data_IF_182162833071
#
_entry.id   IF_182162833071
#
_cell.length_a   1.000
_cell.length_b   1.000
_cell.length_c   1.000
_cell.angle_alpha   90.00
_cell.angle_beta   90.00
_cell.angle_gamma   90.00
#
_symmetry.space_group_name_H-M   'P 1'
#
loop_
_entity.id
_entity.type
_entity.pdbx_description
1 polymer ?
#
# COMPACT_ATOMS: atom_id res chain seq x y z
N UNK A 1 29.68 27.29 -3.55
CA UNK A 1 29.43 27.57 -2.22
C UNK A 1 28.11 26.41 -1.99
N UNK A 2 28.06 25.47 -1.74
CA UNK A 2 27.60 24.46 -1.27
C UNK A 2 27.06 24.38 0.37
N UNK A 3 26.60 24.86 1.10
CA UNK A 3 26.21 24.70 2.96
C UNK A 3 25.34 23.25 2.37
N UNK A 4 26.26 22.16 2.41
CA UNK A 4 25.02 20.96 2.55
C UNK A 4 24.56 20.80 3.64
N UNK A 5 23.20 20.49 4.61
CA UNK A 5 23.46 20.19 5.82
C UNK A 5 22.88 19.00 5.99
N UNK A 6 23.93 18.02 6.30
CA UNK A 6 23.78 16.18 6.87
C UNK A 6 22.51 16.36 7.38
N UNK A 7 21.64 15.72 6.86
CA UNK A 7 20.32 15.06 7.01
C UNK A 7 20.98 13.88 7.48
N UNK A 8 20.76 13.43 8.98
CA UNK A 8 20.93 11.75 9.32
C UNK A 8 19.83 11.54 9.34
N UNK A 9 19.37 10.74 8.05
CA UNK A 9 18.08 9.88 7.76
C UNK A 9 18.39 8.67 9.58
N UNK A 10 17.66 9.70 10.41
CA UNK A 10 16.80 9.27 11.80
C UNK A 10 15.91 8.00 10.83
N UNK A 11 15.46 6.88 10.88
CA UNK A 11 14.45 5.91 10.83
C UNK A 11 13.67 6.61 12.06
N UNK A 12 12.76 7.00 11.89
CA UNK A 12 11.92 7.97 12.93
C UNK A 12 11.36 6.96 13.43
N UNK A 13 12.20 6.84 14.63
CA UNK A 13 11.64 6.05 15.83
C UNK A 13 10.47 6.90 16.55
N UNK A 14 9.67 6.64 16.44
CA UNK A 14 8.40 8.02 16.91
C UNK A 14 8.53 7.65 18.50
N UNK A 15 9.00 8.48 19.02
CA UNK A 15 9.59 8.61 20.90
C UNK A 15 8.43 9.99 20.78
N UNK A 16 7.25 9.18 21.48
CA UNK A 16 5.78 9.75 21.98
C UNK A 16 4.87 8.96 21.55
N UNK A 17 3.91 8.61 21.89
CA UNK A 17 2.59 8.33 21.61
C UNK A 17 1.98 8.89 20.27
N UNK A 18 2.24 7.39 19.48
CA UNK A 18 1.61 8.14 18.00
C UNK A 18 0.59 7.14 18.41
N UNK A 19 -1.08 7.71 18.17
CA UNK A 19 -2.26 7.25 18.07
C UNK A 19 -2.16 6.59 16.72
N UNK A 20 -2.93 5.53 17.33
CA UNK A 20 -2.67 3.95 16.43
C UNK A 20 -4.20 4.12 15.36
N UNK A 21 -3.98 4.37 14.08
CA UNK A 21 -4.54 3.86 13.04
C UNK A 21 -4.99 2.60 12.18
N UNK A 22 -6.28 1.89 12.65
CA UNK A 22 -6.45 0.85 11.93
C UNK A 22 -7.91 0.97 10.61
N UNK A 23 -6.79 0.96 9.25
CA UNK A 23 -7.74 1.20 8.62
C UNK A 23 -8.71 -0.22 8.42
N UNK A 24 -10.24 0.37 8.15
CA UNK A 24 -11.48 -0.70 7.57
C UNK A 24 -12.03 -1.10 6.81
N UNK A 25 -11.51 0.32 5.90
CA UNK A 25 -12.06 0.35 4.17
C UNK A 25 -11.67 1.34 3.65
N UNK A 26 -11.54 0.98 2.22
CA UNK A 26 -11.26 2.25 0.89
C UNK A 26 -12.56 2.15 -0.30
N UNK A 27 -12.54 3.29 -0.36
CA UNK A 27 -13.72 3.71 -1.63
C UNK A 27 -12.80 4.59 -2.39
N UNK A 28 -12.80 3.95 -3.75
CA UNK A 28 -11.87 4.93 -4.58
C UNK A 28 -12.86 5.48 -6.20
N UNK A 29 -12.17 6.39 -6.68
CA UNK A 29 -12.85 6.34 -7.75
C UNK A 29 -12.60 7.04 -8.73
N UNK A 30 -12.65 7.14 -10.25
CA UNK A 30 -11.48 8.47 -11.08
C UNK A 30 -10.26 8.43 -11.43
N UNK A 31 -9.83 6.85 -11.13
CA UNK A 31 -8.10 7.11 -11.27
C UNK A 31 -8.33 5.53 -12.29
N UNK A 32 -7.67 5.94 -13.43
CA UNK A 32 -7.57 4.88 -14.62
C UNK A 32 -8.76 4.18 -15.21
N UNK A 33 -8.32 2.51 -14.80
CA UNK A 33 -10.36 1.81 -15.28
C UNK A 33 -11.27 1.64 -13.83
N UNK A 34 -10.89 2.55 -12.57
CA UNK A 34 -11.32 2.36 -11.79
C UNK A 34 -12.54 3.38 -11.59
N UNK A 35 -13.50 2.67 -11.53
CA UNK A 35 -15.31 3.28 -10.93
C UNK A 35 -15.31 2.36 -10.17
N UNK A 36 -15.72 3.42 -8.90
CA UNK A 36 -16.98 3.08 -7.50
C UNK A 36 -16.08 2.29 -6.96
N UNK A 37 -15.43 1.85 -6.73
CA UNK A 37 -13.75 0.84 -6.15
C UNK A 37 -14.20 0.65 -4.60
N UNK A 38 -15.35 -0.10 -3.92
CA UNK A 38 -14.90 -0.30 -2.46
C UNK A 38 -14.25 -1.75 -1.99
N UNK A 39 -13.35 -1.70 -1.71
CA UNK A 39 -12.20 -2.73 -0.71
C UNK A 39 -12.51 -2.68 0.82
N UNK A 40 -13.02 -3.65 1.55
CA UNK A 40 -12.81 -3.86 2.75
C UNK A 40 -11.94 -4.23 3.48
N UNK A 41 -11.48 -3.96 4.53
CA UNK A 41 -9.88 -4.55 4.71
C UNK A 41 -10.22 -5.36 6.52
N UNK A 42 -9.90 -6.49 5.92
CA UNK A 42 -9.66 -7.40 6.89
C UNK A 42 -7.62 -7.62 7.57
N UNK A 43 -7.37 -8.65 8.06
CA UNK A 43 -5.73 -8.46 8.90
C UNK A 43 -5.29 -8.76 7.59
N UNK A 44 -5.44 -9.72 6.78
CA UNK A 44 -5.34 -10.00 5.27
C UNK A 44 -6.59 -9.86 4.68
N UNK A 45 -6.08 -8.67 3.04
CA UNK A 45 -7.26 -8.80 1.85
C UNK A 45 -6.58 -9.44 0.75
N UNK A 46 -7.02 -10.15 -0.07
CA UNK A 46 -5.93 -10.81 -1.45
C UNK A 46 -6.94 -10.15 -2.51
N UNK A 47 -6.64 -9.39 -3.41
CA UNK A 47 -7.36 -9.04 -5.25
C UNK A 47 -6.59 -10.05 -5.65
N UNK A 48 -7.38 -10.88 -6.20
CA UNK A 48 -7.21 -11.92 -6.97
C UNK A 48 -7.82 -11.85 -8.57
N UNK A 49 -6.91 -11.59 -9.78
CA UNK A 49 -7.81 -12.34 -11.17
C UNK A 49 -6.72 -12.41 -11.95
N UNK A 50 -6.63 -12.68 -12.93
CA UNK A 50 -6.21 -12.13 -14.37
C UNK A 50 -5.34 -10.93 -14.61
N UNK A 51 -4.57 -10.91 -15.28
CA UNK A 51 -3.54 -9.91 -15.96
C UNK A 51 -5.03 -8.75 -16.13
N UNK A 52 -4.52 -7.30 -16.20
CA UNK A 52 -4.91 -6.14 -16.69
C UNK A 52 -6.23 -6.22 -16.05
N UNK A 53 -6.66 -6.42 -15.29
CA UNK A 53 -8.32 -6.61 -14.28
C UNK A 53 -8.01 -5.23 -13.06
N UNK A 54 -7.20 -4.65 -13.05
CA UNK A 54 -7.11 -3.35 -12.30
C UNK A 54 -6.54 -3.27 -11.11
N UNK A 55 -5.45 -4.68 -10.61
CA UNK A 55 -5.08 -5.10 -9.74
C UNK A 55 -4.22 -4.34 -8.81
N UNK A 56 -3.25 -4.01 -9.93
CA UNK A 56 -1.95 -2.83 -9.54
C UNK A 56 -2.41 -1.42 -9.85
N UNK A 57 -3.67 -0.91 -10.70
CA UNK A 57 -4.60 0.26 -9.96
C UNK A 57 -4.84 0.75 -8.67
N UNK A 58 -5.73 -0.35 -8.31
CA UNK A 58 -6.03 -0.33 -7.01
C UNK A 58 -4.95 0.20 -6.26
N UNK A 59 -4.03 -0.62 -6.16
CA UNK A 59 -3.05 -0.10 -5.56
C UNK A 59 -2.25 0.72 -5.82
N UNK A 60 -1.86 1.27 -6.85
CA UNK A 60 -1.59 2.91 -7.17
C UNK A 60 -2.65 3.85 -6.95
N UNK A 61 -3.87 3.75 -6.73
CA UNK A 61 -4.73 4.82 -6.22
C UNK A 61 -4.57 4.84 -4.99
N UNK A 62 -4.69 4.03 -4.13
CA UNK A 62 -4.73 4.03 -2.50
C UNK A 62 -2.78 4.68 -2.48
N UNK A 63 -2.37 4.31 -2.69
CA UNK A 63 -0.75 4.83 -2.81
C UNK A 63 -0.80 6.38 -3.37
N UNK A 64 -0.97 6.65 -4.65
CA UNK A 64 -1.24 8.08 -4.88
C UNK A 64 -2.22 8.88 -3.81
N UNK A 65 -3.39 8.23 -3.13
CA UNK A 65 -4.33 8.78 -2.55
C UNK A 65 -4.00 9.10 -1.10
N UNK A 66 -3.52 8.20 -0.15
CA UNK A 66 -2.69 8.27 0.99
C UNK A 66 -1.56 9.36 0.32
N UNK A 67 -0.87 9.59 -0.25
CA UNK A 67 0.55 10.68 -0.77
C UNK A 67 0.08 12.08 -1.03
N UNK A 68 -1.41 11.80 -1.26
CA UNK A 68 -2.10 13.28 -1.75
C UNK A 68 -2.49 14.05 -0.03
N UNK A 69 -2.53 13.41 0.63
CA UNK A 69 -3.07 13.90 1.96
C UNK A 69 -1.90 14.38 2.39
N UNK A 70 -0.69 14.09 2.36
CA UNK A 70 0.42 14.76 2.93
C UNK A 70 1.20 15.56 1.74
N UNK A 71 1.11 15.28 0.71
CA UNK A 71 1.62 16.00 -0.13
C UNK A 71 1.84 17.83 0.25
N UNK A 72 2.67 18.64 0.08
CA UNK A 72 2.25 19.91 -0.24
C UNK A 72 1.41 20.59 -1.45
N UNK A 73 1.55 21.87 -1.04
CA UNK A 73 0.52 22.18 -2.55
C UNK A 73 1.33 21.99 -3.51
N UNK A 74 2.38 22.41 -4.02
CA UNK A 74 3.37 22.05 -5.48
C UNK A 74 3.72 20.40 -5.67
N UNK A 75 3.26 19.69 -4.88
CA UNK A 75 3.00 18.04 -5.37
C UNK A 75 1.63 17.85 -5.51
N UNK A 76 0.50 18.48 -4.65
CA UNK A 76 -0.60 18.26 -5.00
C UNK A 76 -0.81 18.59 -6.24
N UNK A 77 -0.26 19.66 -6.65
CA UNK A 77 -1.00 20.33 -8.00
C UNK A 77 0.45 18.73 -9.39
N UNK A 78 1.16 18.91 -9.13
CA UNK A 78 1.69 17.61 -10.03
C UNK A 78 1.28 16.52 -9.81
N UNK A 79 0.06 15.46 -8.95
CA UNK A 79 -0.57 14.49 -8.91
C UNK A 79 -1.85 14.85 -9.61
N UNK A 80 -2.67 15.93 -9.59
CA UNK A 80 -3.91 16.59 -10.38
C UNK A 80 -3.65 16.18 -12.15
N UNK A 81 -2.28 16.98 -11.90
CA UNK A 81 -2.01 16.94 -13.46
C UNK A 81 -1.41 15.82 -13.90
N UNK A 82 -1.15 14.57 -13.25
CA UNK A 82 -0.52 13.67 -14.14
C UNK A 82 -1.35 12.42 -15.07
N UNK A 83 -1.18 13.13 -16.19
CA UNK A 83 -1.92 12.15 -17.50
C UNK A 83 -2.10 10.67 -17.51
N UNK A 84 -0.89 10.46 -16.76
CA UNK A 84 -0.74 8.67 -16.41
C UNK A 84 -2.08 8.07 -15.62
N UNK A 85 -2.32 8.76 -14.73
CA UNK A 85 -3.46 8.13 -13.87
C UNK A 85 -4.40 8.64 -14.08
N UNK A 86 -5.00 9.67 -14.99
CA UNK A 86 -6.34 9.82 -15.50
C UNK A 86 -7.14 8.51 -15.77
N UNK A 87 -8.60 8.79 -15.98
CA UNK A 87 -9.78 7.88 -16.47
C UNK A 87 -9.40 7.91 -17.69
N UNK A 88 -9.09 6.24 -17.90
CA UNK A 88 -8.55 5.61 -19.20
C UNK A 88 -9.89 5.58 -20.12
N UNK A 89 -10.92 5.37 -19.81
CA UNK A 89 -12.70 5.25 -20.39
C UNK A 89 -12.97 6.00 -21.24
N UNK A 90 -13.14 6.50 -22.25
CA UNK A 90 -13.88 7.38 -22.79
C UNK A 90 -15.39 7.87 -21.91
N UNK A 91 -16.13 7.29 -21.50
CA UNK A 91 -17.18 6.97 -20.85
C UNK A 91 -16.93 7.92 -19.26
N UNK A 92 -15.81 7.78 -18.62
CA UNK A 92 -15.25 8.10 -17.74
C UNK A 92 -14.35 8.90 -17.88
N UNK A 93 -13.78 9.53 -18.89
CA UNK A 93 -13.17 10.59 -18.92
C UNK A 93 -13.28 12.15 -18.56
N UNK A 94 -13.90 12.70 -17.43
CA UNK A 94 -14.57 14.02 -17.05
C UNK A 94 -14.83 13.61 -15.11
N UNK A 95 -14.64 12.26 -14.96
CA UNK A 95 -14.96 11.74 -13.41
C UNK A 95 -13.76 12.31 -13.05
N UNK A 96 -13.92 12.91 -11.74
CA UNK A 96 -13.09 13.06 -10.96
C UNK A 96 -12.78 11.70 -10.07
N UNK A 97 -11.45 12.25 -9.45
CA UNK A 97 -10.57 11.47 -8.79
C UNK A 97 -11.06 11.72 -7.36
N UNK A 98 -11.67 10.66 -6.64
CA UNK A 98 -11.31 10.60 -5.11
C UNK A 98 -11.32 9.22 -4.12
N UNK A 99 -11.08 10.03 -3.17
CA UNK A 99 -10.80 8.45 -2.06
C UNK A 99 -11.50 9.03 -1.18
N UNK A 100 -11.84 8.10 -0.23
CA UNK A 100 -12.93 7.75 1.26
C UNK A 100 -12.15 6.91 1.79
N UNK A 101 -11.46 6.86 2.93
CA UNK A 101 -11.34 5.67 3.84
C UNK A 101 -11.99 5.55 4.97
N UNK A 102 -12.39 4.47 5.64
CA UNK A 102 -12.80 4.34 7.34
C UNK A 102 -11.72 3.81 8.32
N UNK A 103 -11.26 4.42 9.29
CA UNK A 103 -11.02 3.80 10.39
C UNK A 103 -10.62 4.01 11.64
N UNK A 104 -10.35 3.05 12.34
CA UNK A 104 -10.56 3.21 14.04
C UNK A 104 -9.07 3.58 14.00
N UNK A 105 -9.20 4.53 15.02
CA UNK A 105 -8.04 5.50 15.33
C UNK A 105 -7.92 5.30 16.88
N UNK A 106 -7.05 4.96 17.57
CA UNK A 106 -7.06 4.63 19.17
C UNK A 106 -5.98 5.08 19.78
N UNK A 107 -6.28 5.80 20.53
CA UNK A 107 -4.94 6.88 21.26
C UNK A 107 -4.41 5.86 22.24
N UNK A 108 -3.56 6.58 23.41
CA UNK A 108 -2.61 5.87 24.29
C UNK A 108 -3.15 5.56 25.34
N UNK A 109 -4.44 6.15 25.87
CA UNK A 109 -5.03 5.22 26.95
C UNK A 109 -6.73 4.48 26.49
N UNK A 110 -6.26 3.62 25.10
CA UNK A 110 -6.76 3.01 24.52
C UNK A 110 -8.51 3.44 24.07
N UNK A 111 -8.61 4.86 24.47
CA UNK A 111 -9.86 5.29 23.80
C UNK A 111 -10.05 5.26 22.18
N UNK A 112 -11.38 4.93 21.87
CA UNK A 112 -11.30 4.42 20.60
C UNK A 112 -12.50 5.82 19.52
N UNK A 113 -11.98 5.92 18.44
CA UNK A 113 -12.71 6.87 17.70
C UNK A 113 -12.94 6.54 16.22
N UNK A 114 -14.35 5.98 15.66
CA UNK A 114 -13.75 5.81 14.59
C UNK A 114 -14.37 7.17 13.33
N UNK A 115 -13.84 7.08 12.39
CA UNK A 115 -13.52 7.72 11.67
C UNK A 115 -13.79 7.35 9.59
N UNK A 116 -14.29 8.55 9.48
CA UNK A 116 -14.57 8.51 7.97
C UNK A 116 -13.75 9.29 7.44
N UNK A 117 -12.77 9.57 6.82
CA UNK A 117 -12.10 10.91 5.69
C UNK A 117 -12.29 10.77 3.87
N UNK A 118 -12.80 11.38 3.40
CA UNK A 118 -12.87 11.66 2.32
C UNK A 118 -12.04 12.61 1.34
N UNK A 119 -11.53 13.03 0.57
CA UNK A 119 -11.70 14.63 -0.47
C UNK A 119 -12.14 13.50 -1.93
N UNK A 120 -12.60 15.11 -2.87
CA UNK A 120 -12.44 14.61 -4.26
C UNK A 120 -11.56 15.40 -4.87
N UNK A 121 -10.89 15.33 -5.70
CA UNK A 121 -10.35 16.14 -7.19
C UNK A 121 -10.44 16.07 -8.14
N UNK A 122 -10.38 17.46 -9.06
CA UNK A 122 -10.80 17.41 -10.36
C UNK A 122 -9.04 17.70 -11.07
N UNK A 123 -9.29 16.08 -12.10
CA UNK A 123 -7.90 16.03 -13.16
C UNK A 123 -7.78 17.23 -13.96
N UNK A 124 -6.68 18.25 -14.26
CA UNK A 124 -6.30 18.77 -14.78
C UNK A 124 -6.37 18.49 -16.37
N UNK A 125 -7.39 18.49 -17.08
CA UNK A 125 -8.09 18.32 -18.22
C UNK A 125 -8.49 19.39 -19.55
N UNK A 126 -8.59 19.37 -20.56
CA UNK A 126 -8.97 20.48 -21.13
C UNK A 126 -10.59 20.67 -21.03
N UNK A 127 -11.28 19.38 -20.19
CA UNK A 127 -12.69 19.92 -19.57
C UNK A 127 -12.71 20.17 -18.61
N UNK A 128 -11.71 20.02 -17.66
CA UNK A 128 -12.13 20.62 -16.33
C UNK A 128 -10.45 21.08 -15.66
N UNK A 129 -10.65 22.30 -14.80
CA UNK A 129 -9.53 22.84 -13.96
C UNK A 129 -9.09 22.00 -12.93
N UNK A 130 -7.97 21.87 -12.43
CA UNK A 130 -7.63 20.93 -11.65
C UNK A 130 -8.06 21.68 -10.39
N UNK A 131 -8.66 21.04 -9.28
CA UNK A 131 -8.78 21.59 -7.78
C UNK A 131 -9.47 20.64 -6.63
N UNK A 132 -9.17 20.79 -5.62
CA UNK A 132 -9.77 20.19 -4.80
C UNK A 132 -11.55 20.53 -4.69
N UNK A 133 -12.21 19.82 -4.87
CA UNK A 133 -13.88 20.17 -5.11
C UNK A 133 -14.24 19.84 -3.84
N UNK A 134 -14.12 18.85 -3.04
CA UNK A 134 -14.88 18.03 -1.66
C UNK A 134 -13.57 17.37 -0.46
N UNK A 135 -14.26 17.62 0.39
CA UNK A 135 -13.15 17.14 1.96
C UNK A 135 -14.21 16.99 2.88
N UNK A 136 -14.33 16.35 3.45
CA UNK A 136 -15.16 15.47 4.58
C UNK A 136 -14.67 14.82 5.42
N UNK A 137 -14.57 15.07 6.92
CA UNK A 137 -14.27 14.51 8.50
C UNK A 137 -15.57 13.96 8.92
N UNK A 138 -15.60 12.99 9.02
CA UNK A 138 -16.92 12.29 10.18
C UNK A 138 -16.19 11.90 11.36
N UNK A 139 -16.38 11.83 12.49
CA UNK A 139 -15.66 11.33 13.66
C UNK A 139 -17.18 10.59 14.78
N UNK A 140 -16.63 9.69 15.13
CA UNK A 140 -17.89 8.79 16.17
C UNK A 140 -16.82 8.44 17.05
N UNK A 141 -17.19 9.05 18.15
CA UNK A 141 -16.33 8.86 19.61
C UNK A 141 -17.13 8.70 20.94
N UNK A 142 -16.82 8.97 21.89
CA UNK A 142 -17.35 9.03 23.33
C UNK A 142 -17.54 10.83 23.63
N UNK A 143 -16.78 11.23 23.04
CA UNK A 143 -16.54 12.61 22.89
C UNK A 143 -17.59 13.10 22.34
N UNK A 144 -17.32 13.04 21.07
CA UNK A 144 -17.63 14.37 19.74
C UNK A 144 -18.78 13.32 18.60
N UNK A 145 -19.71 13.05 18.33
CA UNK A 145 -20.10 12.62 16.74
C UNK A 145 -20.25 13.79 16.00
N UNK A 146 -20.33 13.32 14.50
CA UNK A 146 -21.08 13.88 13.16
C UNK A 146 -19.57 14.45 12.42
N UNK A 147 -20.34 15.36 11.52
CA UNK A 147 -19.43 15.80 10.67
C UNK A 147 -18.30 16.70 11.42
N UNK A 148 -17.42 16.85 11.33
CA UNK A 148 -16.36 17.67 11.96
C UNK A 148 -15.67 18.69 10.63
N UNK A 149 -15.08 17.85 9.84
CA UNK A 149 -14.88 18.82 7.76
C UNK A 149 -16.03 18.78 7.21
N UNK A 150 -16.31 19.81 6.47
CA UNK A 150 -17.30 19.91 5.30
C UNK A 150 -16.33 20.84 4.22
N UNK A 151 -16.19 20.68 2.92
CA UNK A 151 -15.76 21.44 1.96
C UNK A 151 -16.55 21.24 0.97
N UNK A 152 -17.11 22.14 0.23
CA UNK A 152 -18.19 21.92 -1.24
C UNK A 152 -17.11 23.12 -2.43
N UNK A 153 -16.44 22.49 -3.41
CA UNK A 153 -15.37 23.88 -4.05
C UNK A 153 -14.76 25.10 -2.45
N UNK A 154 -15.23 26.46 -3.45
CA UNK A 154 -14.59 27.07 -2.10
C UNK A 154 -14.83 27.05 -1.07
N UNK A 155 -15.92 26.86 -0.37
CA UNK A 155 -16.66 27.04 0.85
C UNK A 155 -16.25 26.04 1.46
N UNK A 156 -15.35 26.23 2.41
CA UNK A 156 -14.90 24.57 3.63
C UNK A 156 -15.10 25.44 4.99
N UNK A 157 -15.56 24.68 5.59
CA UNK A 157 -16.21 24.42 7.14
C UNK A 157 -15.43 23.79 7.92
N UNK A 158 -15.65 23.55 9.33
CA UNK A 158 -14.82 23.24 10.56
C UNK A 158 -15.32 22.60 11.26
N UNK A 159 -15.63 21.80 12.65
CA UNK A 159 -16.16 22.11 13.92
C UNK A 159 -15.02 22.87 14.99
N UNK A 160 -15.54 23.70 15.50
CA UNK A 160 -15.23 24.18 16.47
C UNK A 160 -15.04 23.71 17.89
N UNK A 161 -15.82 23.39 18.36
CA UNK A 161 -16.02 22.74 19.59
C UNK A 161 -17.01 21.09 19.62
N UNK A 162 -16.82 20.79 20.94
CA UNK A 162 -17.49 19.24 20.94
C UNK A 162 -19.20 19.51 20.59
N UNK A 163 -19.76 20.17 21.34
CA UNK A 163 -21.49 20.43 21.10
C UNK A 163 -21.67 21.05 19.84
N UNK A 164 -20.63 21.79 19.35
CA UNK A 164 -21.06 22.59 17.98
C UNK A 164 -21.33 22.18 16.90
N UNK A 165 -21.63 22.50 16.09
CA UNK A 165 -22.07 22.21 14.30
C UNK A 165 -20.43 22.16 13.55
N UNK A 166 -20.25 21.79 12.18
CA UNK A 166 -19.59 22.09 11.66
C UNK A 166 -19.76 22.86 10.89
N UNK A 167 -19.59 24.21 11.31
CA UNK A 167 -19.99 25.59 10.37
C UNK A 167 -19.22 26.94 10.64
N UNK A 168 -18.08 26.43 11.18
CA UNK A 168 -17.04 27.69 11.61
C UNK A 168 -15.99 27.73 9.60
N UNK A 169 -16.26 28.74 8.87
CA UNK A 169 -15.25 29.29 7.63
C UNK A 169 -14.14 29.04 7.76
N UNK A 170 -13.35 28.39 7.34
CA UNK A 170 -12.25 28.61 7.14
C UNK A 170 -11.46 29.13 5.27
N UNK A 171 -10.98 29.93 5.41
CA UNK A 171 -10.73 30.16 3.98
C UNK A 171 -9.87 29.20 3.12
N UNK A 172 -9.20 28.60 2.53
CA UNK A 172 -8.73 27.45 1.55
C UNK A 172 -8.74 27.46 0.31
N UNK A 173 -7.47 27.53 -0.18
CA UNK A 173 -6.83 27.49 -1.74
C UNK A 173 -7.07 26.24 -2.46
N UNK A 174 -7.67 26.28 -3.60
CA UNK A 174 -7.93 24.87 -4.37
C UNK A 174 -6.86 23.89 -4.26
N UNK A 175 -5.81 23.96 -3.81
CA UNK A 175 -4.66 22.59 -3.83
C UNK A 175 -4.45 22.42 -2.50
N UNK A 176 -5.34 23.18 -1.25
CA UNK A 176 -4.64 22.95 -0.20
C UNK A 176 -6.06 21.93 0.06
N UNK A 177 -5.61 21.03 0.99
CA UNK A 177 -6.84 20.27 2.40
C UNK A 177 -7.20 20.91 3.56
N UNK A 178 -8.44 20.92 3.85
CA UNK A 178 -8.77 21.45 4.72
C UNK A 178 -7.91 20.67 6.43
N UNK A 179 -8.04 19.39 6.23
CA UNK A 179 -6.93 18.41 7.20
C UNK A 179 -5.81 19.05 7.68
N UNK A 180 -5.30 19.48 6.26
CA UNK A 180 -3.92 20.26 6.95
C UNK A 180 -3.44 21.50 7.36
N UNK A 181 -4.66 22.49 6.50
CA UNK A 181 -4.55 23.78 7.50
C UNK A 181 -4.84 23.31 8.85
N UNK A 182 -5.97 22.79 9.51
CA UNK A 182 -6.44 22.36 10.49
C UNK A 182 -5.24 21.85 12.01
N UNK A 183 -4.24 20.70 11.11
CA UNK A 183 -3.32 20.54 11.72
C UNK A 183 -2.30 21.47 12.53
N UNK A 184 -2.62 22.59 12.06
CA UNK A 184 -1.90 23.96 13.10
C UNK A 184 -2.34 24.52 13.79
N UNK A 185 -3.84 24.29 14.10
CA UNK A 185 -4.68 25.15 15.37
C UNK A 185 -4.91 24.33 16.69
N UNK A 186 -3.94 24.71 17.35
CA UNK A 186 -3.46 24.45 18.75
C UNK A 186 -4.88 23.88 19.67
N UNK A 187 -5.79 24.60 19.56
CA UNK A 187 -6.53 24.52 20.13
C UNK A 187 -7.93 23.61 19.70
N UNK A 188 -7.33 22.83 18.64
CA UNK A 188 -8.30 21.68 17.88
C UNK A 188 -8.65 20.65 18.69
N UNK A 189 -10.22 20.54 19.10
CA UNK A 189 -10.16 19.23 20.05
C UNK A 189 -10.33 17.71 19.87
N UNK A 190 -9.83 17.64 18.20
CA UNK A 190 -10.18 16.63 17.96
C UNK A 190 -8.21 16.69 17.20
N UNK A 191 -7.83 17.58 17.60
CA UNK A 191 -6.13 17.82 16.69
C UNK A 191 -5.47 16.45 16.42
N UNK A 192 -5.58 15.87 17.69
CA UNK A 192 -5.21 14.43 17.68
C UNK A 192 -5.26 13.28 16.55
N UNK A 193 -6.89 13.80 16.37
CA UNK A 193 -7.24 12.68 15.05
C UNK A 193 -6.91 13.17 13.21
N UNK A 194 -6.53 14.59 13.45
CA UNK A 194 -5.96 15.31 12.27
C UNK A 194 -4.68 14.78 12.35
N UNK A 195 -3.86 14.81 12.95
CA UNK A 195 -2.78 14.22 12.92
C UNK A 195 -2.38 12.83 12.54
N UNK A 196 -3.58 11.98 13.31
CA UNK A 196 -3.81 10.37 12.95
C UNK A 196 -3.67 10.54 11.70
N UNK A 197 -4.59 11.20 10.97
CA UNK A 197 -5.03 10.90 9.66
C UNK A 197 -3.73 11.39 8.52
N UNK A 198 -3.10 12.58 8.73
CA UNK A 198 -1.92 13.04 8.14
C UNK A 198 -0.78 12.30 8.21
N UNK A 199 -0.65 11.87 9.53
CA UNK A 199 0.36 10.63 9.79
C UNK A 199 0.11 9.11 9.43
N UNK A 200 -0.95 8.66 8.59
CA UNK A 200 -0.99 7.75 8.42
C UNK A 200 0.19 7.12 7.46
N UNK A 201 0.68 5.80 7.95
CA UNK A 201 1.97 5.52 7.37
C UNK A 201 1.54 4.03 6.52
N UNK A 202 2.35 4.21 5.66
CA UNK A 202 2.06 2.51 4.62
C UNK A 202 3.39 2.25 3.97
N UNK A 203 3.43 1.49 3.51
CA UNK A 203 5.04 0.79 2.74
C UNK A 203 4.05 -0.17 1.86
N UNK A 204 4.58 -0.34 0.51
CA UNK A 204 4.77 -1.09 -0.51
C UNK A 204 5.87 -1.67 -1.18
N UNK A 205 5.46 -3.01 -1.37
CA UNK A 205 6.52 -3.95 -2.28
C UNK A 205 5.92 -4.26 -3.03
N UNK A 206 6.77 -3.73 -4.11
CA UNK A 206 6.92 -4.12 -5.60
C UNK A 206 7.92 -5.38 -6.22
N UNK A 207 8.02 -5.14 -7.25
CA UNK A 207 8.74 -6.11 -7.83
C UNK A 207 10.44 -6.28 -6.95
N UNK A 208 10.96 -7.10 -6.19
CA UNK A 208 11.50 -7.35 -5.68
C UNK A 208 12.74 -7.60 -6.51
N UNK A 209 13.40 -6.66 -6.92
CA UNK A 209 14.34 -6.63 -7.59
C UNK A 209 15.77 -7.62 -6.68
N UNK A 210 16.41 -8.66 -6.22
CA UNK A 210 16.81 -8.94 -4.90
C UNK A 210 18.10 -8.64 -6.08
N UNK A 211 19.04 -8.08 -7.04
CA UNK A 211 19.82 -7.85 -7.34
C UNK A 211 20.38 -6.77 -7.22
N UNK A 212 19.41 -5.55 -6.89
CA UNK A 212 20.09 -4.75 -6.48
C UNK A 212 19.88 -4.27 -4.28
N UNK A 213 19.22 -5.17 -4.06
CA UNK A 213 18.79 -5.22 -2.59
C UNK A 213 19.93 -5.15 -1.55
N UNK A 214 21.50 -6.06 -2.18
CA UNK A 214 22.04 -6.34 -1.63
C UNK A 214 23.42 -6.43 -1.55
N UNK A 215 24.17 -5.43 -2.21
CA UNK A 215 25.55 -5.03 -1.96
C UNK A 215 25.69 -4.67 -0.69
N UNK A 216 27.30 -5.16 -0.39
CA UNK A 216 27.30 -4.78 1.31
C UNK A 216 27.22 -3.10 1.17
N UNK A 217 26.05 -2.68 2.18
CA UNK A 217 25.65 -1.30 1.88
C UNK A 217 26.82 -0.92 2.82
N UNK A 218 27.57 0.61 1.85
CA UNK A 218 28.38 0.98 2.24
C UNK A 218 27.38 1.97 2.73
N UNK A 219 27.09 2.39 4.03
CA UNK A 219 26.41 3.35 4.17
C UNK A 219 26.68 4.85 4.09
N UNK A 220 26.72 5.06 3.00
CA UNK A 220 27.10 6.54 2.13
C UNK A 220 26.18 7.27 2.58
N UNK A 221 26.54 8.41 3.64
CA UNK A 221 25.32 9.18 4.12
C UNK A 221 25.45 9.80 2.89
N UNK A 222 24.44 10.01 1.91
CA UNK A 222 24.26 10.95 0.93
C UNK A 222 23.17 11.89 1.20
N UNK A 223 23.06 12.82 0.65
CA UNK A 223 21.96 14.35 0.88
C UNK A 223 21.67 13.74 -0.26
N UNK A 224 20.73 12.63 -0.64
CA UNK A 224 19.36 13.30 -1.51
C UNK A 224 17.86 12.68 -0.95
N UNK A 225 16.98 13.14 -1.09
CA UNK A 225 15.85 12.71 -0.61
C UNK A 225 15.18 11.46 -0.81
N UNK A 226 16.03 10.16 -1.86
CA UNK A 226 15.18 9.17 -2.26
C UNK A 226 16.45 8.03 -2.12
N UNK A 227 16.39 7.43 -0.63
CA UNK A 227 17.29 5.92 -0.05
C UNK A 227 16.09 5.44 -0.61
N UNK A 228 16.71 4.81 -1.24
CA UNK A 228 16.12 3.01 -1.64
C UNK A 228 16.63 2.50 -0.42
N UNK A 229 15.60 1.96 0.37
CA UNK A 229 15.28 1.24 1.91
C UNK A 229 16.19 0.07 1.75
N UNK A 230 16.42 -0.55 0.60
CA UNK A 230 16.81 -1.95 -0.15
C UNK A 230 18.33 -1.81 0.42
N UNK A 231 19.08 -0.71 0.11
CA UNK A 231 21.00 -0.66 0.04
C UNK A 231 20.69 -0.63 2.23
N UNK A 232 20.20 -0.26 2.67
CA UNK A 232 20.15 -0.64 4.31
C UNK A 232 19.69 -1.89 4.83
N UNK A 233 19.28 -2.69 3.87
CA UNK A 233 18.91 -4.06 4.72
C UNK A 233 19.26 -4.68 5.96
N UNK A 234 21.35 -4.97 5.88
CA UNK A 234 21.40 -5.66 6.87
C UNK A 234 21.75 -5.02 8.20
N UNK A 235 21.63 -3.22 7.83
CA UNK A 235 21.96 -2.15 9.12
C UNK A 235 20.59 -1.97 10.10
N UNK A 236 19.34 -2.18 9.04
CA UNK A 236 17.81 -2.80 9.47
C UNK A 236 17.95 -3.88 10.54
N UNK A 237 18.52 -4.64 9.91
CA UNK A 237 18.40 -6.02 10.57
C UNK A 237 19.00 -5.48 11.84
N UNK A 238 20.70 -5.45 12.19
CA UNK A 238 21.00 -4.89 12.75
C UNK A 238 20.28 -4.39 13.96
N UNK A 239 19.56 -3.27 13.82
CA UNK A 239 19.03 -2.15 14.56
C UNK A 239 17.98 -2.72 14.78
N UNK A 240 16.96 -4.10 14.53
CA UNK A 240 16.07 -5.21 14.79
C UNK A 240 17.00 -5.97 16.33
N UNK A 241 18.06 -6.44 15.93
CA UNK A 241 18.98 -6.83 17.42
C UNK A 241 19.26 -6.86 17.91
N UNK A 242 19.16 -5.32 18.10
CA UNK A 242 19.97 -4.66 18.99
C UNK A 242 19.02 -3.91 19.82
N UNK A 243 18.23 -2.95 19.12
CA UNK A 243 17.36 -1.92 19.77
C UNK A 243 15.97 -3.33 20.01
N UNK A 244 15.79 -4.09 19.21
CA UNK A 244 14.35 -4.66 19.56
C UNK A 244 14.21 -6.06 19.31
N UNK A 245 15.13 -6.19 20.57
CA UNK A 245 15.58 -7.83 20.79
C UNK A 245 14.20 -8.74 20.73
N UNK A 246 13.28 -8.46 21.82
CA UNK A 246 12.42 -8.97 21.26
C UNK A 246 11.53 -9.65 20.07
N UNK A 247 11.43 -8.57 19.42
CA UNK A 247 10.76 -8.62 17.55
C UNK A 247 11.89 -9.01 16.70
N UNK A 248 13.09 -9.18 16.87
CA UNK A 248 14.12 -9.75 16.23
C UNK A 248 14.01 -11.21 16.94
N UNK A 249 14.57 -12.04 18.07
CA UNK A 249 13.65 -13.29 17.89
C UNK A 249 12.90 -13.72 17.52
N UNK A 250 11.53 -13.08 17.79
CA UNK A 250 10.42 -13.80 16.91
C UNK A 250 10.52 -13.83 15.54
N UNK A 251 11.19 -12.81 14.86
CA UNK A 251 11.36 -12.89 13.55
C UNK A 251 12.39 -14.00 12.82
N UNK A 252 13.06 -13.99 13.77
CA UNK A 252 13.93 -15.26 13.19
C UNK A 252 13.54 -17.05 13.80
N UNK A 253 12.68 -16.65 14.93
CA UNK A 253 12.39 -17.92 14.72
C UNK A 253 11.28 -18.11 13.95
N UNK A 254 10.28 -17.39 13.19
CA UNK A 254 9.59 -17.52 12.28
C UNK A 254 10.01 -17.93 11.25
N UNK A 255 11.18 -17.25 10.65
CA UNK A 255 12.29 -17.13 9.81
C UNK A 255 12.45 -19.00 9.93
N UNK A 256 12.65 -19.65 10.81
CA UNK A 256 13.14 -21.06 11.01
C UNK A 256 11.99 -21.80 10.78
N UNK A 257 11.05 -21.75 10.93
CA UNK A 257 10.43 -22.49 10.68
C UNK A 257 9.91 -22.72 9.44
N UNK A 258 9.99 -21.35 8.43
CA UNK A 258 9.77 -21.49 7.14
C UNK A 258 11.10 -22.90 6.81
N UNK A 259 12.10 -22.16 7.18
CA UNK A 259 13.19 -22.54 6.59
C UNK A 259 13.94 -23.89 7.84
N UNK A 260 13.96 -24.68 8.43
CA UNK A 260 14.33 -25.94 9.14
C UNK A 260 15.79 -26.30 9.45
N UNK A 261 16.61 -26.30 8.01
CA UNK A 261 17.83 -26.24 8.13
C UNK A 261 18.65 -24.88 8.66
N UNK A 262 18.04 -23.76 8.63
CA UNK A 262 18.90 -22.64 8.65
C UNK A 262 19.36 -22.87 10.51
N UNK A 263 20.68 -22.78 11.18
CA UNK A 263 20.45 -22.94 12.49
C UNK A 263 20.64 -21.55 12.81
N UNK A 264 21.30 -20.73 12.59
CA UNK A 264 21.71 -19.10 12.68
C UNK A 264 21.86 -18.36 11.73
N UNK A 265 21.14 -17.26 12.52
CA UNK A 265 21.32 -16.30 11.06
C UNK A 265 22.27 -14.91 12.27
N UNK A 266 23.44 -14.73 11.80
CA UNK A 266 24.36 -13.64 11.95
C UNK A 266 24.41 -12.64 11.55
N UNK A 267 23.89 -11.32 12.14
CA UNK A 267 24.32 -9.55 11.35
C UNK A 267 25.57 -9.21 12.48
N UNK A 268 26.20 -8.61 11.49
CA UNK A 268 27.55 -8.28 12.34
C UNK A 268 27.76 -6.73 12.04
N UNK A 269 28.48 -6.00 12.92
CA UNK A 269 28.64 -4.27 12.27
C UNK A 269 29.93 -4.49 12.11
N UNK A 270 30.92 -4.18 11.06
CA UNK A 270 32.46 -4.12 11.20
C UNK A 270 32.52 -2.46 10.92
N UNK A 271 32.98 -1.56 12.25
CA UNK A 271 33.50 -0.64 12.01
C UNK A 271 34.52 -0.49 11.09
N UNK A 272 34.31 0.09 9.74
CA UNK A 272 35.84 0.44 8.86
C UNK A 272 36.32 2.10 9.63
N UNK A 273 38.11 1.41 10.06
CA UNK A 273 38.64 2.25 11.02
C UNK A 273 39.29 3.35 9.95
N UNK A 274 39.64 4.36 10.63
CA UNK A 274 39.93 5.54 10.27
C UNK A 274 40.90 6.41 9.80
N UNK A 275 41.34 5.70 8.95
CA UNK A 275 43.33 5.69 8.57
C UNK A 275 43.46 5.96 7.40
N UNK A 276 42.32 6.40 6.35
CA UNK A 276 42.80 6.82 4.62
C UNK A 276 42.36 8.31 5.00
N UNK A 277 43.14 9.39 5.57
CA UNK A 277 43.65 10.59 5.33
C UNK A 277 43.90 10.61 3.82
N UNK A 278 42.74 10.56 2.72
CA UNK A 278 43.15 11.32 1.30
C UNK A 278 43.25 12.18 1.30
N UNK A 279 44.52 13.00 1.31
CA UNK A 279 45.27 13.99 1.38
C UNK A 279 44.44 14.97 -0.64
N UNK A 280 43.50 15.25 -0.49
CA UNK A 280 43.42 16.41 -1.48
C UNK A 280 44.01 17.89 -1.08
N UNK A 281 44.64 18.19 -2.15
CA UNK A 281 45.53 19.49 -1.98
C UNK A 281 44.38 20.41 -1.70
N UNK A 282 43.67 20.25 -1.55
CA UNK A 282 42.66 21.55 -0.71
C UNK A 282 42.11 21.05 0.27
N UNK A 283 42.49 21.89 1.33
CA UNK A 283 42.35 22.51 2.72
C UNK A 283 40.75 21.33 3.78
N UNK A 284 40.58 20.71 3.05
CA UNK A 284 39.18 19.80 3.47
C UNK A 284 39.32 18.76 3.63
N UNK A 285 39.60 18.38 5.07
CA UNK A 285 39.86 16.98 5.34
C UNK A 285 37.90 16.88 5.48
N UNK A 286 37.70 15.65 4.80
CA UNK A 286 36.02 14.60 5.09
C UNK A 286 36.48 13.33 5.77
N UNK A 287 35.89 13.57 6.75
CA UNK A 287 36.09 12.83 7.84
C UNK A 287 35.23 11.48 7.14
N UNK A 288 34.98 10.59 6.42
CA UNK A 288 33.98 9.78 6.63
C UNK A 288 33.84 8.59 7.53
N UNK A 289 33.01 8.28 8.27
CA UNK A 289 32.14 7.26 9.04
C UNK A 289 31.32 6.40 9.05
N UNK A 290 31.85 5.21 8.55
CA UNK A 290 30.89 4.20 7.84
C UNK A 290 31.30 2.99 8.47
N UNK A 291 30.30 2.42 9.51
CA UNK A 291 29.80 1.47 9.30
C UNK A 291 29.71 -0.02 7.99
N UNK A 292 30.35 -0.73 8.08
CA UNK A 292 29.93 -2.23 7.13
C UNK A 292 29.24 -3.28 7.91
N UNK A 293 27.80 -3.30 7.42
CA UNK A 293 26.71 -4.66 7.92
C UNK A 293 27.08 -5.81 7.07
N UNK A 294 26.82 -6.85 7.61
CA UNK A 294 27.03 -8.20 6.66
C UNK A 294 25.72 -9.05 7.84
N UNK A 295 24.81 -9.53 6.68
CA UNK A 295 24.00 -10.54 7.30
C UNK A 295 24.82 -11.70 6.55
N UNK A 296 24.63 -12.62 7.49
CA UNK A 296 24.80 -14.63 6.97
C UNK A 296 24.13 -15.54 7.65
N UNK A 297 23.78 -16.76 6.97
CA UNK A 297 23.46 -17.92 7.27
C UNK A 297 24.33 -18.73 7.36
N UNK A 298 24.31 -19.87 8.53
CA UNK A 298 24.18 -20.90 8.38
C UNK A 298 23.29 -21.84 8.67
N UNK A 299 23.36 -22.30 7.82
CA UNK A 299 22.51 -24.00 7.14
C UNK A 299 23.34 -25.01 7.70
N UNK A 300 22.75 -25.90 8.74
CA UNK A 300 23.34 -27.23 9.25
C UNK A 300 23.25 -28.04 8.31
N UNK A 301 23.27 -28.29 6.59
CA UNK A 301 23.99 -28.82 6.10
C UNK A 301 25.14 -28.66 5.03
N UNK A 302 25.38 -27.47 5.11
CA UNK A 302 26.33 -26.68 4.44
C UNK A 302 27.78 -26.51 5.36
N UNK A 303 28.66 -26.74 4.99
CA UNK A 303 30.24 -26.37 5.57
C UNK A 303 30.16 -25.33 5.97
N UNK A 304 30.07 -24.53 4.75
CA UNK A 304 30.21 -22.89 5.17
C UNK A 304 28.97 -21.77 5.19
N UNK A 305 29.20 -20.74 5.68
CA UNK A 305 28.10 -19.93 6.03
C UNK A 305 27.72 -19.20 5.27
N UNK A 306 26.53 -19.13 4.73
CA UNK A 306 26.46 -18.19 3.56
C UNK A 306 26.20 -17.10 3.51
N UNK A 307 26.49 -15.75 2.66
CA UNK A 307 25.98 -14.40 3.18
C UNK A 307 24.72 -14.40 2.34
N UNK A 308 23.94 -13.57 2.66
CA UNK A 308 22.49 -13.23 2.39
C UNK A 308 22.59 -12.96 0.91
N UNK A 309 23.61 -12.93 0.14
CA UNK A 309 23.63 -12.23 -1.04
C UNK A 309 23.57 -13.90 -1.77
N UNK A 310 24.06 -15.56 -1.29
CA UNK A 310 23.76 -16.32 -2.13
C UNK A 310 22.66 -16.99 -1.87
N UNK A 311 21.68 -16.65 -0.84
CA UNK A 311 20.24 -17.61 -0.75
C UNK A 311 19.70 -17.14 -2.28
N UNK A 312 18.98 -18.49 -2.31
CA UNK A 312 17.78 -18.07 -2.92
C UNK A 312 16.66 -16.80 -2.82
N UNK A 313 16.23 -16.62 -4.55
CA UNK A 313 15.10 -15.39 -4.65
C UNK A 313 14.19 -15.70 -3.75
N UNK A 314 13.58 -16.70 -3.72
CA UNK A 314 11.96 -17.00 -2.60
C UNK A 314 12.52 -16.71 -1.03
N UNK A 315 13.96 -17.24 -0.91
CA UNK A 315 13.95 -17.27 0.51
C UNK A 315 14.86 -15.71 0.71
N UNK A 316 15.25 -14.96 0.07
CA UNK A 316 15.52 -13.35 0.34
C UNK A 316 14.52 -12.48 0.13
N UNK A 317 13.40 -13.08 -0.49
CA UNK A 317 12.17 -12.53 -0.80
C UNK A 317 11.20 -12.58 0.73
N UNK A 318 11.24 -13.57 1.06
CA UNK A 318 10.17 -14.53 2.50
C UNK A 318 10.84 -13.31 3.58
N UNK A 319 12.58 -13.10 3.61
CA UNK A 319 13.20 -12.96 4.89
C UNK A 319 13.21 -11.49 4.65
N UNK A 320 13.10 -10.61 3.30
CA UNK A 320 12.84 -9.09 3.27
C UNK A 320 11.42 -8.97 3.73
N UNK A 321 10.33 -9.88 3.58
CA UNK A 321 9.16 -9.30 4.04
C UNK A 321 8.54 -9.62 4.97
N UNK A 322 9.26 -10.50 5.95
CA UNK A 322 9.01 -10.59 7.20
C UNK A 322 9.97 -9.54 7.90
N UNK A 323 11.19 -8.80 7.39
CA UNK A 323 11.59 -7.93 8.49
C UNK A 323 10.36 -6.66 8.07
N UNK A 324 10.35 -6.41 7.02
CA UNK A 324 9.12 -5.36 6.46
C UNK A 324 7.94 -5.36 7.36
N UNK A 325 7.36 -6.58 7.53
CA UNK A 325 6.13 -7.06 8.45
C UNK A 325 6.46 -6.36 10.16
N UNK A 326 7.74 -6.81 10.53
CA UNK A 326 8.36 -6.43 12.04
C UNK A 326 8.36 -4.92 12.11
N UNK A 327 8.86 -4.66 10.91
CA UNK A 327 9.04 -3.08 11.10
C UNK A 327 7.45 -2.35 11.07
N UNK A 328 6.66 -2.65 10.24
CA UNK A 328 5.60 -2.17 10.12
C UNK A 328 4.87 -2.06 11.72
N UNK A 329 4.84 -3.44 12.21
CA UNK A 329 4.16 -3.33 13.62
C UNK A 329 5.21 -2.32 14.70
N UNK A 330 6.37 -2.10 14.50
CA UNK A 330 7.55 -1.26 15.30
C UNK A 330 6.95 0.21 15.05
N UNK A 331 6.79 0.38 13.91
CA UNK A 331 6.23 1.81 13.36
C UNK A 331 4.63 2.57 13.48
N UNK A 332 4.21 1.45 13.66
CA UNK A 332 2.72 1.56 13.81
C UNK A 332 2.16 1.95 12.58
N UNK A 333 2.77 0.85 11.24
CA UNK A 333 2.22 1.60 9.94
C UNK A 333 0.37 1.20 10.18
N UNK A 334 -0.12 2.03 9.13
CA UNK A 334 -1.56 1.08 9.04
C UNK A 334 -1.64 -0.14 7.95
N UNK A 335 -1.31 0.36 7.03
CA UNK A 335 -1.12 -0.48 5.77
C UNK A 335 0.46 -1.08 5.12
N UNK A 336 0.15 -2.90 4.85
CA UNK A 336 1.48 -2.76 3.94
C UNK A 336 1.21 -3.37 2.76
N UNK A 337 0.98 -3.18 1.44
CA UNK A 337 0.55 -3.64 -0.03
C UNK A 337 2.03 -4.24 -0.48
N UNK A 338 1.47 -5.60 -1.11
CA UNK A 338 2.73 -6.89 -1.47
C UNK A 338 2.18 -6.83 -2.72
N UNK A 339 2.86 -6.70 -3.87
CA UNK A 339 2.38 -7.26 -5.14
C UNK A 339 3.03 -8.68 -5.36
N UNK A 340 2.40 -9.50 -5.70
CA UNK A 340 2.46 -10.63 -6.25
C UNK A 340 3.60 -11.28 -5.22
N UNK A 341 3.33 -11.78 -3.95
CA UNK A 341 3.86 -12.57 -2.63
C UNK A 341 4.34 -13.17 -2.67
N UNK A 342 4.30 -14.49 -4.03
CA UNK A 342 4.12 -15.88 -4.40
C UNK A 342 5.19 -15.98 -5.32
N UNK A 343 5.81 -15.04 -6.01
CA UNK A 343 6.48 -14.97 -6.84
C UNK A 343 7.82 -15.25 -6.30
N UNK A 344 8.58 -16.18 -6.97
CA UNK A 344 9.73 -17.24 -6.35
C UNK A 344 9.85 -18.21 -5.08
N UNK A 345 8.45 -17.73 -4.55
CA UNK A 345 8.20 -18.92 -3.49
C UNK A 345 7.31 -20.26 -3.87
N UNK A 346 7.93 -21.40 -3.36
CA UNK A 346 7.17 -22.38 -3.35
C UNK A 346 5.99 -23.15 -2.53
N UNK A 347 4.68 -22.91 -3.57
CA UNK A 347 3.49 -23.20 -3.22
C UNK A 347 3.44 -24.17 -1.95
N UNK A 348 3.80 -24.76 -1.66
CA UNK A 348 3.80 -25.62 -0.19
C UNK A 348 4.77 -24.28 1.05
N UNK A 349 4.93 -23.69 0.81
CA UNK A 349 5.27 -22.49 1.92
C UNK A 349 4.70 -21.32 1.85
N UNK A 350 3.70 -21.22 0.94
CA UNK A 350 2.95 -20.25 0.93
C UNK A 350 2.01 -20.08 2.43
N UNK A 351 1.32 -20.73 2.74
CA UNK A 351 0.27 -20.75 3.91
C UNK A 351 0.96 -20.36 5.29
N UNK A 352 2.17 -21.15 5.20
CA UNK A 352 3.05 -20.84 6.50
C UNK A 352 3.62 -19.42 6.33
N UNK A 353 3.79 -19.03 5.59
CA UNK A 353 4.25 -17.53 4.91
C UNK A 353 3.72 -16.67 5.42
N UNK A 354 2.30 -16.89 5.01
CA UNK A 354 1.20 -15.66 5.19
C UNK A 354 0.90 -15.52 6.40
N UNK A 355 0.47 -16.66 6.76
CA UNK A 355 0.52 -16.83 8.56
C UNK A 355 1.07 -15.97 9.37
N UNK A 356 2.67 -16.33 9.23
CA UNK A 356 3.48 -15.67 9.73
C UNK A 356 4.02 -14.15 9.65
N UNK A 357 3.56 -13.63 8.14
CA UNK A 357 3.42 -12.72 7.70
C UNK A 357 2.64 -11.51 9.03
N UNK A 358 1.14 -12.34 8.55
CA UNK A 358 -0.02 -11.69 9.78
C UNK A 358 0.60 -11.36 11.25
N UNK A 359 1.08 -12.68 11.63
CA UNK A 359 1.14 -12.70 13.18
C UNK A 359 2.65 -11.51 13.21
N UNK A 360 3.12 -11.28 12.10
CA UNK A 360 4.62 -10.45 12.63
C UNK A 360 4.02 -8.92 12.63
N UNK A 361 3.39 -8.68 11.68
CA UNK A 361 2.60 -7.53 11.11
C UNK A 361 1.95 -6.34 12.30
N UNK A 362 1.78 -7.86 13.26
CA UNK A 362 0.96 -7.08 14.30
C UNK A 362 -0.66 -6.44 13.80
N UNK A 363 -1.15 -5.07 14.26
CA UNK A 363 -2.42 -4.60 13.54
C UNK A 363 -2.26 -4.29 12.13
N UNK A 364 -1.07 -3.75 11.56
CA UNK A 364 -1.10 -3.19 10.60
C UNK A 364 -1.77 -4.08 9.06
N UNK A 365 -2.41 -3.65 8.36
CA UNK A 365 -3.76 -4.45 7.38
C UNK A 365 -2.32 -4.77 6.20
N UNK A 366 -2.76 -5.79 5.87
CA UNK A 366 -2.45 -6.26 4.53
C UNK A 366 -2.88 -6.46 3.53
N UNK A 367 -2.54 -5.77 2.25
CA UNK A 367 -3.18 -6.06 0.59
C UNK A 367 -2.05 -6.72 0.10
N UNK A 368 -2.62 -7.59 -0.27
CA UNK A 368 -1.92 -7.96 -2.06
C UNK A 368 -2.17 -8.49 -3.22
N UNK A 369 -2.02 -8.21 -4.22
CA UNK A 369 -2.38 -8.81 -5.16
C UNK A 369 -1.61 -10.20 -5.54
N UNK A 370 -2.86 -10.81 -6.45
CA UNK A 370 -2.04 -11.93 -6.84
C UNK A 370 -2.61 -12.44 -8.55
N UNK A 371 -1.78 -13.40 -9.39
CA UNK A 371 -2.61 -14.13 -10.49
C UNK A 371 -2.16 -15.51 -10.06
N UNK A 372 -2.25 -15.86 -8.83
CA UNK A 372 -1.82 -17.50 -8.64
C UNK A 372 -3.03 -18.08 -8.08
N UNK A 373 -3.42 -19.00 -8.52
CA UNK A 373 -4.93 -20.36 -8.10
C UNK A 373 -4.59 -20.60 -6.30
N UNK A 374 -2.84 -20.82 -6.28
CA UNK A 374 -2.52 -21.64 -5.20
C UNK A 374 -2.80 -20.40 -3.92
N UNK A 375 -2.52 -19.07 -4.01
CA UNK A 375 -3.15 -18.23 -2.99
C UNK A 375 -4.49 -18.42 -2.72
N UNK A 376 -5.74 -18.57 -3.31
CA UNK A 376 -7.07 -19.01 -2.73
C UNK A 376 -6.87 -19.85 -1.98
N UNK A 377 -5.98 -21.21 -2.13
CA UNK A 377 -6.66 -22.24 -1.10
C UNK A 377 -6.14 -22.07 0.14
N UNK A 378 -4.93 -21.10 0.24
CA UNK A 378 -4.42 -20.80 1.66
C UNK A 378 -4.61 -19.81 2.64
N UNK A 379 -6.00 -19.06 2.26
CA UNK A 379 -6.15 -17.63 2.70
C UNK A 379 -7.64 -18.09 2.86
N UNK A 380 -8.99 -17.33 4.02
CA UNK A 380 -10.20 -17.09 3.85
C UNK A 380 -10.56 -16.66 2.79
N UNK A 381 -11.75 -16.92 1.96
CA UNK A 381 -12.30 -16.81 1.11
C UNK A 381 -13.19 -15.53 1.17
N UNK A 382 -13.34 -15.24 2.37
CA UNK A 382 -14.16 -14.35 2.44
C UNK A 382 -13.08 -12.59 3.01
N UNK A 383 -12.01 -13.24 2.66
CA UNK A 383 -10.82 -11.92 2.53
C UNK A 383 -10.15 -11.42 1.41
N UNK A 384 -11.15 -12.49 0.10
CA UNK A 384 -10.46 -12.10 -0.91
C UNK A 384 -11.66 -11.26 -2.15
N UNK A 385 -11.09 -10.58 -2.72
CA UNK A 385 -11.49 -10.24 -4.12
C UNK A 385 -11.41 -10.82 -5.40
N UNK A 386 -12.16 -10.97 -6.34
CA UNK A 386 -12.05 -11.56 -7.50
C UNK A 386 -12.05 -10.27 -8.40
N UNK A 387 -10.86 -10.21 -9.43
CA UNK A 387 -11.18 -9.41 -10.31
C UNK A 387 -11.43 -10.14 -11.29
N UNK A 388 -12.93 -9.48 -11.78
CA UNK A 388 -14.02 -10.34 -12.97
C UNK A 388 -13.47 -9.56 -14.42
N UNK A 389 -13.53 -10.16 -15.38
CA UNK A 389 -13.64 -9.56 -16.91
C UNK A 389 -15.10 -8.56 -17.15
N UNK A 390 -14.70 -6.99 -17.47
CA UNK A 390 -15.74 -6.59 -17.52
C UNK A 390 -15.74 -5.73 -18.96
N UNK A 391 -16.87 -6.08 -19.77
CA UNK A 391 -17.08 -5.47 -21.05
C UNK A 391 -17.14 -3.88 -21.34
N UNK A 392 -17.28 -3.44 -20.74
CA UNK A 392 -16.93 -2.10 -20.40
C UNK A 392 -15.60 -1.42 -20.09
N UNK A 393 -14.34 -2.61 -19.59
CA UNK A 393 -13.42 -2.27 -19.54
C UNK A 393 -13.06 -1.77 -17.81
N UNK A 394 -13.79 -1.25 -17.45
CA UNK A 394 -13.59 -0.80 -15.80
C UNK A 394 -13.18 -2.46 -14.87
N UNK A 395 -12.76 -1.58 -13.69
CA UNK A 395 -12.22 -2.96 -12.69
C UNK A 395 -13.31 -3.29 -12.08
N UNK A 396 -14.07 -4.34 -11.96
CA UNK A 396 -14.58 -4.86 -11.36
C UNK A 396 -14.52 -5.91 -10.31
N UNK A 397 -14.45 -5.78 -8.92
CA UNK A 397 -13.69 -6.50 -7.99
C UNK A 397 -15.03 -6.92 -6.82
N UNK A 398 -15.05 -8.17 -7.07
CA UNK A 398 -16.21 -8.94 -6.34
C UNK A 398 -15.57 -9.51 -5.29
N UNK A 399 -16.52 -9.83 -4.06
CA UNK A 399 -16.12 -10.77 -2.97
C UNK A 399 -17.26 -12.21 -3.06
N UNK A 400 -16.71 -13.19 -2.19
CA UNK A 400 -17.18 -14.36 -2.48
C UNK A 400 -18.24 -14.36 -1.75
N UNK A 401 -19.36 -14.80 -1.86
CA UNK A 401 -20.28 -14.63 -1.05
C UNK A 401 -20.80 -16.17 -0.52
N UNK A 402 -20.73 -17.16 -0.93
CA UNK A 402 -20.99 -18.86 -1.63
C UNK A 402 -20.00 -19.31 -1.54
N UNK A 403 -18.83 -19.18 -0.23
CA UNK A 403 -17.57 -20.10 -0.47
C UNK A 403 -17.97 -21.81 -0.15
N UNK A 404 -18.69 -22.03 0.76
CA UNK A 404 -18.86 -23.48 0.90
C UNK A 404 -19.75 -24.12 -0.58
N UNK A 405 -20.16 -23.26 -0.82
CA UNK A 405 -21.08 -24.06 -2.52
C UNK A 405 -19.97 -23.97 -3.50
N UNK A 406 -19.31 -22.86 -3.98
CA UNK A 406 -18.02 -22.93 -4.53
C UNK A 406 -16.45 -23.92 -4.28
N UNK A 407 -16.34 -23.88 -2.91
CA UNK A 407 -15.77 -25.25 -2.61
C UNK A 407 -16.37 -26.81 -3.34
N UNK A 408 -17.85 -26.82 -2.82
CA UNK A 408 -18.26 -28.43 -3.40
C UNK A 408 -18.38 -28.06 -4.53
N UNK A 409 -19.06 -27.18 -5.54
CA UNK A 409 -18.76 -27.57 -7.12
C UNK A 409 -17.36 -27.68 -8.01
N UNK A 410 -16.11 -26.78 -7.08
CA UNK A 410 -15.10 -26.77 -7.72
C UNK A 410 -14.67 -28.39 -7.36
N UNK A 411 -15.03 -29.25 -6.43
CA UNK A 411 -14.92 -30.07 -5.91
C UNK A 411 -15.61 -31.56 -7.22
N UNK A 412 -16.78 -30.96 -7.41
CA UNK A 412 -17.25 -32.05 -8.13
C UNK A 412 -16.54 -32.14 -9.76
N UNK A 413 -15.85 -31.17 -9.96
CA UNK A 413 -14.82 -31.25 -11.08
C UNK A 413 -13.42 -31.40 -11.14
N UNK A 414 -12.84 -31.93 -9.65
CA UNK A 414 -11.67 -32.14 -9.35
C UNK A 414 -10.77 -31.50 -9.18
N UNK A 415 -10.90 -29.84 -9.03
CA UNK A 415 -10.36 -29.14 -8.97
C UNK A 415 -9.97 -28.81 -7.47
N UNK A 416 -9.41 -27.85 -7.42
CA UNK A 416 -9.08 -26.80 -6.68
C UNK A 416 -9.84 -25.45 -6.25
N UNK A 417 -10.00 -25.05 -5.58
CA UNK A 417 -10.94 -23.71 -5.29
C UNK A 417 -10.86 -22.70 -5.94
N UNK A 418 -9.27 -22.66 -6.26
CA UNK A 418 -8.31 -21.79 -7.18
C UNK A 418 -8.15 -21.81 -8.52
N UNK A 419 -7.72 -23.30 -8.96
CA UNK A 419 -7.85 -23.57 -10.24
C UNK A 419 -9.53 -23.46 -10.74
N UNK A 420 -10.19 -24.11 -10.06
CA UNK A 420 -11.67 -23.70 -10.61
C UNK A 420 -12.48 -21.91 -11.04
N UNK A 421 -11.81 -20.85 -9.96
CA UNK A 421 -12.04 -19.50 -10.41
C UNK A 421 -10.78 -19.48 -11.28
N UNK A 422 -9.96 -19.45 -11.55
CA UNK A 422 -8.71 -19.36 -12.43
C UNK A 422 -9.48 -19.63 -13.97
N UNK A 423 -9.85 -21.00 -13.95
CA UNK A 423 -10.34 -21.54 -15.10
C UNK A 423 -11.52 -20.83 -15.79
N UNK A 424 -12.35 -20.78 -14.80
CA UNK A 424 -13.68 -19.92 -15.49
C UNK A 424 -13.44 -18.65 -15.57
N UNK A 425 -12.38 -17.85 -14.73
CA UNK A 425 -11.97 -16.31 -15.38
C UNK A 425 -11.89 -16.29 -16.91
N UNK A 426 -11.18 -17.54 -17.42
CA UNK A 426 -10.31 -17.62 -18.67
C UNK A 426 -11.78 -17.76 -19.89
N UNK A 427 -12.99 -18.06 -19.29
CA UNK A 427 -13.94 -17.99 -19.94
C UNK A 427 -14.41 -17.00 -20.78
N UNK A 428 -15.22 -16.46 -22.01
CA UNK A 428 -15.63 -15.18 -22.06
C UNK A 428 -17.01 -15.16 -21.22
N UNK A 429 -17.87 -16.04 -20.98
CA UNK A 429 -18.78 -15.87 -20.02
C UNK A 429 -18.36 -16.30 -18.55
N UNK A 430 -16.91 -16.27 -17.99
CA UNK A 430 -16.86 -16.10 -16.35
C UNK A 430 -18.10 -15.14 -15.43
N UNK A 431 -18.96 -14.13 -16.01
CA UNK A 431 -20.16 -13.80 -15.22
C UNK A 431 -21.05 -15.22 -14.84
N UNK A 432 -21.10 -16.08 -15.87
CA UNK A 432 -22.35 -16.76 -15.67
C UNK A 432 -22.08 -17.41 -15.33
N UNK A 433 -20.80 -18.21 -15.06
CA UNK A 433 -19.77 -18.95 -13.90
C UNK A 433 -19.62 -18.89 -13.36
N UNK A 434 -19.06 -17.85 -12.02
CA UNK A 434 -18.73 -17.30 -11.37
C UNK A 434 -20.00 -16.63 -10.69
N UNK A 435 -20.56 -15.79 -11.33
CA UNK A 435 -21.55 -15.16 -10.68
C UNK A 435 -22.62 -15.55 -9.52
N UNK A 436 -23.52 -16.73 -9.20
CA UNK A 436 -23.82 -17.00 -8.67
C UNK A 436 -23.28 -17.57 -7.02
N UNK A 437 -22.05 -17.22 -6.71
CA UNK A 437 -20.60 -17.27 -5.81
C UNK A 437 -20.38 -16.41 -5.27
N UNK A 438 -20.65 -15.13 -6.16
CA UNK A 438 -19.90 -14.10 -6.15
C UNK A 438 -21.00 -12.59 -5.42
N UNK A 439 -20.13 -11.33 -5.12
CA UNK A 439 -21.64 -10.62 -4.94
C UNK A 439 -21.90 -9.90 -6.21
N UNK A 440 -22.98 -9.00 -6.65
CA UNK A 440 -23.29 -8.11 -7.41
C UNK A 440 -22.13 -7.36 -7.67
N UNK A 441 -21.98 -7.05 -9.08
CA UNK A 441 -21.31 -5.39 -9.79
C UNK A 441 -21.48 -4.41 -8.89
N UNK A 442 -21.16 -3.75 -8.88
CA UNK A 442 -20.68 -2.26 -8.71
C UNK A 442 -20.59 -1.40 -9.12
N UNK A 443 -20.68 -2.13 -10.33
CA UNK A 443 -21.17 -0.86 -11.92
C UNK A 443 -22.47 -0.88 -12.70
N UNK A 444 -22.33 0.04 -12.78
CA UNK A 444 -23.41 0.52 -13.79
C UNK A 444 -23.77 -0.53 -14.99
N UNK A 445 -24.63 -0.98 -14.73
CA UNK A 445 -24.84 -1.72 -15.99
C UNK A 445 -25.43 -1.13 -17.33
N UNK A 446 -24.80 -0.38 -18.08
CA UNK A 446 -25.37 0.36 -19.36
C UNK A 446 -26.36 -0.45 -19.69
N UNK A 447 -27.52 -0.65 -19.89
CA UNK A 447 -28.25 -1.84 -20.81
C UNK A 447 -28.00 -0.89 -22.16
N UNK A 448 -27.23 -0.41 -22.95
CA UNK A 448 -27.36 0.08 -24.04
C UNK A 448 -25.78 -0.47 -24.74
N UNK A 449 -26.08 -1.51 -24.66
CA UNK A 449 -25.35 -2.42 -26.17
C UNK A 449 -26.44 -2.16 -27.60
N UNK A 450 -26.60 -0.88 -28.09
CA UNK A 450 -27.49 -1.43 -28.93
C UNK A 450 -26.22 -0.86 -30.13
N UNK A 451 -26.45 -1.94 -30.88
CA UNK A 451 -25.90 -1.97 -32.31
C UNK A 451 -25.55 -0.66 -33.08
N UNK A 452 -24.40 -0.16 -33.20
CA UNK A 452 -23.79 1.00 -34.14
C UNK A 452 -22.42 0.62 -34.19
N UNK A 453 -21.68 -0.24 -34.43
CA UNK A 453 -20.55 -0.30 -35.24
C UNK A 453 -19.96 -1.25 -36.27
N UNK A 454 -20.60 -0.87 -37.50
CA UNK A 454 -20.58 -0.61 -38.96
C UNK A 454 -19.77 0.31 -39.89
N UNK A 455 -19.40 1.41 -39.24
CA UNK A 455 -18.84 2.05 -40.27
C UNK A 455 -17.34 3.23 -40.63
N UNK A 456 -16.87 1.91 -40.02
CA UNK A 456 -15.28 1.95 -40.74
C UNK A 456 -14.72 1.62 -41.79
N UNK A 457 -14.98 0.43 -42.67
CA UNK A 457 -14.74 0.25 -43.45
C UNK A 457 -14.88 0.51 -44.80
N UNK A 458 -15.26 1.51 -45.38
CA UNK A 458 -15.33 2.25 -46.61
C UNK A 458 -15.15 3.84 -46.71
N UNK A 459 -13.39 3.63 -46.88
CA UNK A 459 -13.05 4.75 -47.91
C UNK A 459 -11.69 4.63 -48.07
N UNK A 460 -11.68 3.89 -49.08
CA UNK A 460 -10.90 3.30 -50.28
C UNK A 460 -11.17 3.78 -51.78
N UNK A 461 -10.44 4.51 -51.84
CA UNK A 461 -10.39 5.21 -53.53
C UNK A 461 -10.68 6.26 -54.41
N UNK A 462 -10.25 7.14 -55.07
CA UNK A 462 -10.89 7.37 -56.16
C UNK A 462 -10.20 8.98 -56.46
N UNK A 463 -8.94 8.74 -57.17
CA UNK A 463 -8.41 9.54 -57.92
C UNK A 463 -8.41 10.71 -58.15
N UNK A 464 -7.96 11.87 -57.76
CA UNK A 464 -7.00 12.87 -59.57
C UNK A 464 -5.56 13.41 -58.60
#
# INVERSE_FOLDING_TARGET
MFKGKNRIIMIKISRGGKMKTVLKQFKINGFRNLTNVTLNLNDVTAIVGLNSYGKSNVINAINMGIKFIKAPSEEKIRYMSNRSMYPLLKKNAGTDFSLEFTAEIINENNEKADVTYGYTFSWNTEQSARGINEEHLFIKSERSGGKHISREGSAAKYKRSPQGRCQSKIDIDDDQLVINKLENFDNLFYLEIVKAINGIDFQIIKDFDVSKSFLPARIAFYESGDMDSENFFPGVVWLLKTKYKKKYKKLINSFKLLFPTIDRIECIKIPLTKDHETRSDDDSSVIFHEDLFTLSFKDSKLTQTLKFEFLSDGTKRIFYTLVCAVLSDIDNYSLMILEEPENSIHPSLLQSYLRILDDLSGDCKIIFTSHSPYMIQYLDLNDIYIGMPSSSGEADFRTIKKPEKLMKDAAKFDQSTGDFIFESLSFANADDMLGEYLSETTLDIDDTDSDDDDDWLNDDGGDE
#
